data_IF_971597249416
#
_entry.id   IF_971597249416
#
_cell.length_a   1.000
_cell.length_b   1.000
_cell.length_c   1.000
_cell.angle_alpha   90.00
_cell.angle_beta   90.00
_cell.angle_gamma   90.00
#
_symmetry.space_group_name_H-M   'P 1'
#
loop_
_entity.id
_entity.type
_entity.pdbx_description
1 polymer ?
#
# COMPACT_ATOMS: atom_id res chain seq x y z
N UNK A 1 -0.73 10.13 7.23
CA UNK A 1 0.56 10.10 6.68
C UNK A 1 0.79 11.72 6.94
N UNK A 2 0.80 12.66 6.63
CA UNK A 2 0.53 14.34 6.24
C UNK A 2 1.03 14.74 7.78
N UNK A 3 0.27 14.22 9.03
CA UNK A 3 0.99 14.99 10.21
C UNK A 3 2.54 14.29 10.49
N UNK A 4 2.85 12.96 10.32
CA UNK A 4 3.90 12.07 10.47
C UNK A 4 5.13 13.27 9.86
N UNK A 5 4.84 13.01 8.38
CA UNK A 5 5.67 13.84 7.55
C UNK A 5 5.77 15.45 8.40
N UNK A 6 5.07 16.42 8.39
CA UNK A 6 5.36 17.60 9.09
C UNK A 6 6.04 17.44 10.37
N UNK A 7 5.51 16.07 11.32
CA UNK A 7 6.65 16.25 12.55
C UNK A 7 8.00 15.57 12.47
N UNK A 8 8.26 15.05 11.22
CA UNK A 8 9.80 14.80 10.65
C UNK A 8 10.54 16.12 10.09
N UNK A 9 9.55 17.31 10.45
CA UNK A 9 10.12 18.33 9.30
C UNK A 9 10.14 18.63 7.83
N UNK A 10 9.34 17.53 7.12
CA UNK A 10 9.04 17.30 5.27
C UNK A 10 7.98 18.08 5.13
N UNK A 11 7.92 18.81 4.23
CA UNK A 11 6.84 19.50 3.50
C UNK A 11 5.80 18.74 2.33
N UNK A 12 4.89 18.38 2.52
CA UNK A 12 3.94 17.24 2.11
C UNK A 12 3.81 17.85 0.59
N UNK A 13 4.17 16.94 -0.46
CA UNK A 13 3.50 17.74 -1.70
C UNK A 13 2.11 16.07 -1.92
N UNK A 14 1.22 16.85 -2.43
CA UNK A 14 0.43 15.69 -2.65
C UNK A 14 -0.30 16.05 -4.06
N UNK A 15 -0.28 14.33 -4.59
CA UNK A 15 -0.57 14.39 -6.19
C UNK A 15 -2.13 13.72 -5.82
N UNK A 16 -3.27 14.17 -5.90
CA UNK A 16 -4.43 13.96 -5.89
C UNK A 16 -5.05 12.63 -7.19
N UNK A 17 -5.66 12.01 -6.99
CA UNK A 17 -6.34 10.64 -7.61
C UNK A 17 -7.38 10.89 -7.57
N UNK A 18 -8.67 11.17 -8.33
CA UNK A 18 -9.75 11.40 -8.56
C UNK A 18 -11.02 10.23 -9.23
N UNK A 19 -12.15 10.38 -8.50
CA UNK A 19 -13.20 9.50 -8.99
C UNK A 19 -13.62 9.46 -9.89
N UNK A 20 -14.07 8.33 -11.18
CA UNK A 20 -14.23 6.77 -10.46
C UNK A 20 -12.82 6.20 -10.85
N UNK A 21 -12.68 6.86 -11.77
CA UNK A 21 -11.34 6.33 -12.85
C UNK A 21 -9.93 6.28 -11.42
N UNK A 22 -10.02 7.36 -10.51
CA UNK A 22 -8.97 6.67 -9.60
C UNK A 22 -7.14 7.03 -10.27
N UNK A 23 -7.41 7.60 -11.79
CA UNK A 23 -6.18 7.41 -12.42
C UNK A 23 -5.14 8.81 -11.96
N UNK A 24 -3.99 8.33 -12.18
CA UNK A 24 -2.60 9.01 -11.56
C UNK A 24 -2.20 10.31 -12.78
N UNK A 25 -2.61 11.34 -12.45
CA UNK A 25 -2.15 12.29 -13.16
C UNK A 25 -0.64 12.63 -13.41
N UNK A 26 -0.26 11.72 -14.45
CA UNK A 26 1.68 11.65 -14.55
C UNK A 26 2.19 13.64 -14.68
N UNK A 27 1.83 14.25 -15.21
CA UNK A 27 1.92 15.78 -15.31
C UNK A 27 2.10 16.11 -14.15
N UNK A 28 0.98 16.25 -12.88
CA UNK A 28 1.36 16.31 -11.51
C UNK A 28 2.23 16.04 -10.74
N UNK A 29 2.11 14.46 -11.28
CA UNK A 29 3.38 13.42 -10.32
C UNK A 29 4.71 14.36 -10.13
N UNK A 30 4.69 14.50 -11.56
CA UNK A 30 6.74 14.98 -11.96
C UNK A 30 5.91 16.46 -11.49
N UNK A 31 5.37 17.59 -11.70
CA UNK A 31 5.38 18.63 -11.00
C UNK A 31 5.39 18.71 -9.34
N UNK A 32 5.22 17.78 -8.96
CA UNK A 32 5.73 17.51 -7.35
C UNK A 32 6.92 16.98 -6.92
N UNK A 33 7.71 16.38 -7.77
CA UNK A 33 9.46 16.30 -7.83
C UNK A 33 9.91 17.59 -7.80
N UNK A 34 11.17 17.83 -7.30
CA UNK A 34 11.93 18.78 -7.42
C UNK A 34 13.56 18.02 -6.45
N UNK A 35 14.46 18.61 -6.64
CA UNK A 35 16.03 18.50 -6.27
C UNK A 35 15.57 18.19 -4.48
N UNK A 36 14.49 18.78 -3.92
CA UNK A 36 14.42 18.75 -2.63
C UNK A 36 13.21 17.13 -2.28
N UNK A 37 13.30 16.93 -2.69
CA UNK A 37 12.28 15.50 -2.93
C UNK A 37 13.14 14.32 -2.26
N UNK A 38 13.43 13.81 -0.93
CA UNK A 38 13.49 13.03 -0.35
C UNK A 38 12.85 11.06 -0.30
N UNK A 39 11.38 12.08 -0.74
CA UNK A 39 10.49 10.52 -0.10
C UNK A 39 9.43 10.69 -0.92
N UNK A 40 8.93 9.41 -1.42
CA UNK A 40 7.73 9.08 -1.96
C UNK A 40 6.68 8.63 -1.47
N UNK A 41 5.60 8.41 -0.86
CA UNK A 41 4.82 8.03 -0.08
C UNK A 41 4.03 7.18 -1.43
N UNK A 42 3.80 5.92 -1.07
CA UNK A 42 2.39 5.36 -2.15
C UNK A 42 1.61 4.26 -1.23
N UNK A 43 0.50 4.37 -1.35
CA UNK A 43 -0.37 3.41 -0.30
C UNK A 43 -0.81 2.59 -1.87
N UNK A 44 -0.92 0.74 -1.83
CA UNK A 44 -1.28 0.25 -3.19
C UNK A 44 -1.19 -1.19 -2.26
N UNK A 45 -2.65 -1.76 -2.36
CA UNK A 45 -4.21 -1.06 -2.91
C UNK A 45 -4.24 0.13 -2.11
N UNK A 46 -5.11 1.08 -2.46
CA UNK A 46 -4.95 1.91 -1.59
C UNK A 46 -6.44 2.22 -0.52
N UNK A 47 -6.13 2.65 0.52
CA UNK A 47 -7.24 3.23 1.58
C UNK A 47 -7.33 4.26 1.00
N UNK A 48 -8.79 5.14 0.91
CA UNK A 48 -10.06 4.49 1.05
C UNK A 48 -9.99 3.94 -0.28
N UNK A 49 -9.66 4.43 -1.51
CA UNK A 49 -10.31 4.18 -2.82
C UNK A 49 -10.58 3.19 -3.02
N UNK A 50 -9.40 2.12 -2.49
CA UNK A 50 -9.57 0.74 -3.48
C UNK A 50 -8.49 0.69 -4.59
N UNK A 51 -7.66 1.66 -5.04
CA UNK A 51 -7.03 1.87 -6.36
C UNK A 51 -5.95 0.52 -6.13
N UNK A 52 -6.00 0.05 -7.50
CA UNK A 52 -4.67 -0.95 -7.39
C UNK A 52 -3.58 -0.20 -8.12
N UNK A 53 -2.23 0.28 -8.32
CA UNK A 53 -1.38 0.93 -9.32
C UNK A 53 -1.38 0.48 -10.54
N UNK A 54 -1.39 0.50 -11.67
CA UNK A 54 -0.84 -0.10 -12.83
C UNK A 54 0.59 -0.14 -12.93
N UNK A 55 1.02 -1.18 -13.94
CA UNK A 55 2.28 -1.17 -13.87
C UNK A 55 3.03 0.04 -14.64
N UNK A 56 2.42 0.50 -14.98
CA UNK A 56 3.15 2.04 -16.14
C UNK A 56 2.52 3.43 -15.39
N UNK A 57 1.76 3.53 -13.95
CA UNK A 57 1.88 4.58 -13.04
C UNK A 57 2.93 4.00 -12.49
N UNK A 58 3.26 2.98 -11.93
CA UNK A 58 4.54 2.29 -11.62
C UNK A 58 5.67 2.59 -11.76
N UNK A 59 6.25 2.37 -12.96
CA UNK A 59 7.52 2.56 -13.97
C UNK A 59 7.26 4.22 -13.90
N UNK A 60 6.40 4.77 -14.23
CA UNK A 60 6.43 6.41 -13.64
C UNK A 60 7.25 7.13 -12.43
N UNK A 61 6.60 6.38 -11.11
CA UNK A 61 7.23 6.41 -10.00
C UNK A 61 8.58 6.28 -9.75
N UNK A 62 8.46 4.78 -10.44
CA UNK A 62 10.11 4.79 -10.37
C UNK A 62 11.27 5.82 -10.57
N UNK A 63 10.50 6.09 -12.44
CA UNK A 63 11.75 6.47 -13.08
C UNK A 63 11.87 8.17 -12.17
N UNK A 64 10.91 8.67 -11.61
CA UNK A 64 11.14 9.94 -10.93
C UNK A 64 11.65 9.65 -9.13
N UNK A 65 11.67 8.59 -8.95
CA UNK A 65 12.46 8.15 -7.27
C UNK A 65 14.21 7.86 -7.65
N UNK A 66 14.10 7.64 -9.15
CA UNK A 66 15.38 6.85 -9.47
C UNK A 66 16.20 8.93 -10.03
N UNK A 67 15.65 9.58 -10.92
CA UNK A 67 16.06 10.71 -11.44
C UNK A 67 16.13 11.90 -10.28
N UNK A 68 15.40 11.85 -9.15
CA UNK A 68 15.93 12.53 -8.26
C UNK A 68 16.21 12.32 -7.30
N UNK A 69 16.88 10.97 -7.13
CA UNK A 69 17.93 10.06 -5.92
C UNK A 69 16.98 10.28 -4.36
N UNK A 70 15.76 10.08 -5.02
CA UNK A 70 14.55 9.70 -3.78
C UNK A 70 14.31 7.86 -3.12
N UNK A 71 13.57 8.46 -2.39
CA UNK A 71 13.44 6.61 -1.69
C UNK A 71 11.69 6.85 -1.97
N UNK A 72 11.08 5.30 -1.86
CA UNK A 72 9.69 5.47 -2.20
C UNK A 72 9.69 4.00 -0.42
N UNK A 73 8.73 4.82 0.03
CA UNK A 73 7.73 3.80 1.34
C UNK A 73 6.34 3.83 0.32
N UNK A 74 6.69 2.12 0.90
CA UNK A 74 5.34 2.03 0.09
C UNK A 74 4.28 0.77 0.67
N UNK A 75 2.98 1.45 0.94
CA UNK A 75 1.91 1.00 2.05
C UNK A 75 1.36 0.05 1.28
N UNK A 76 2.04 -1.45 1.32
CA UNK A 76 1.31 -2.61 0.54
C UNK A 76 0.71 -3.44 1.41
N UNK A 77 -0.42 -2.74 2.50
CA UNK A 77 -0.40 -3.70 3.57
C UNK A 77 -1.97 -4.57 3.21
N UNK A 78 -2.60 -3.96 1.71
CA UNK A 78 -3.34 -4.73 0.89
C UNK A 78 -3.37 -5.70 -0.04
N UNK A 79 -1.97 -5.80 -0.33
CA UNK A 79 -1.22 -6.71 -1.42
C UNK A 79 -1.60 -8.14 -1.40
N UNK A 80 -2.62 -8.42 -0.49
CA UNK A 80 -3.09 -10.17 -0.85
C UNK A 80 -4.86 -9.79 -1.24
N UNK A 81 -5.28 -8.83 -1.65
CA UNK A 81 -6.66 -7.83 -1.19
C UNK A 81 -6.75 -7.48 -3.26
N UNK A 82 -6.50 -8.08 -3.88
CA UNK A 82 -6.85 -7.56 -5.71
C UNK A 82 -7.72 -8.44 -5.78
N UNK A 83 -8.24 -7.66 -6.97
CA UNK A 83 -9.98 -8.82 -7.33
C UNK A 83 -9.32 -8.32 -9.01
N UNK A 84 -10.74 -8.98 -10.05
CA UNK A 84 -10.76 -8.81 -11.02
C UNK A 84 -9.34 -9.06 -12.29
N UNK A 85 -8.38 -10.52 -11.66
CA UNK A 85 -7.66 -10.84 -11.94
C UNK A 85 -6.50 -8.97 -12.54
N UNK A 86 -6.40 -8.39 -11.70
CA UNK A 86 -5.16 -7.58 -11.17
C UNK A 86 -4.69 -7.88 -10.38
N UNK A 87 -3.04 -7.66 -10.65
CA UNK A 87 -2.33 -8.19 -9.83
C UNK A 87 -1.68 -6.61 -9.45
N UNK A 88 -1.24 -7.14 -7.57
CA UNK A 88 -0.82 -5.98 -7.13
C UNK A 88 0.89 -6.65 -7.73
N UNK A 89 1.54 -5.57 -7.87
CA UNK A 89 3.11 -5.24 -8.33
C UNK A 89 3.74 -4.69 -7.17
N UNK A 90 4.67 -5.17 -6.97
CA UNK A 90 5.46 -4.17 -5.44
C UNK A 90 6.45 -3.69 -6.21
N UNK A 91 6.41 -1.87 -6.03
CA UNK A 91 7.41 -1.38 -6.74
C UNK A 91 8.70 -1.64 -6.26
N UNK A 92 9.17 -2.21 -5.01
CA UNK A 92 10.92 -2.48 -4.83
C UNK A 92 10.84 -3.74 -5.91
N UNK A 93 10.19 -4.46 -7.12
CA UNK A 93 10.52 -5.39 -7.95
C UNK A 93 10.74 -4.71 -9.36
N UNK A 94 10.63 -4.03 -9.28
CA UNK A 94 10.44 -3.02 -10.53
C UNK A 94 12.49 -2.79 -10.44
N UNK A 95 12.64 -2.36 -11.91
CA UNK A 95 13.75 -1.97 -12.13
C UNK A 95 14.87 -1.16 -11.58
N UNK A 96 16.00 -1.49 -10.49
CA UNK A 96 16.71 -0.08 -9.24
C UNK A 96 15.58 0.03 -8.40
N UNK A 97 14.61 -0.57 -8.27
CA UNK A 97 13.98 -0.21 -7.05
C UNK A 97 14.03 -0.77 -5.87
N UNK A 98 14.47 -1.67 -5.54
CA UNK A 98 15.25 -2.60 -4.83
C UNK A 98 16.08 -1.83 -3.44
N UNK A 99 17.15 -1.25 -4.07
CA UNK A 99 17.64 -0.64 -2.97
C UNK A 99 17.20 0.80 -2.51
N UNK A 100 16.34 1.26 -2.96
CA UNK A 100 15.29 2.44 -3.14
C UNK A 100 13.97 2.49 -2.74
N UNK A 101 13.70 1.07 -1.78
CA UNK A 101 11.99 1.19 -1.48
C UNK A 101 11.96 0.55 -0.24
N UNK A 102 11.42 0.95 0.73
CA UNK A 102 10.75 0.41 1.92
C UNK A 102 9.10 -0.41 1.49
N UNK A 103 9.21 -1.40 1.85
CA UNK A 103 8.19 -2.04 1.80
C UNK A 103 7.34 -2.11 2.87
N UNK A 104 5.93 -1.77 3.02
CA UNK A 104 4.89 -1.60 4.46
C UNK A 104 4.27 -3.37 4.72
N UNK A 105 4.41 -4.10 4.73
CA UNK A 105 3.07 -5.53 5.56
C UNK A 105 2.70 -5.23 6.47
N UNK A 106 0.98 -5.76 6.99
CA UNK A 106 0.90 -5.92 7.47
C UNK A 106 -0.36 -7.33 8.17
N UNK A 107 0.18 -8.26 9.28
CA UNK A 107 -0.42 -9.34 9.39
C UNK A 107 -1.76 -9.22 9.51
N UNK A 108 -2.09 -7.87 10.46
CA UNK A 108 -3.58 -7.25 11.09
C UNK A 108 -4.61 -7.04 9.86
N UNK A 109 -3.79 -7.18 8.37
CA UNK A 109 -4.76 -7.11 7.65
C UNK A 109 -4.73 -8.71 6.43
N UNK A 110 -4.32 -8.71 6.38
CA UNK A 110 -3.50 -10.00 6.03
C UNK A 110 -4.58 -11.71 6.24
N UNK A 111 -4.34 -11.03 7.69
CA UNK A 111 -4.99 -12.54 8.72
C UNK A 111 -6.15 -11.73 9.49
N UNK A 112 -6.96 -10.89 9.33
CA UNK A 112 -7.43 -9.95 10.03
C UNK A 112 -7.35 -10.14 11.30
N UNK A 113 -5.46 -9.73 12.11
CA UNK A 113 -5.35 -9.89 13.28
C UNK A 113 -5.46 -8.52 13.65
N UNK A 114 -5.96 -7.41 13.38
CA UNK A 114 -5.62 -6.10 13.37
C UNK A 114 -5.27 -5.59 15.15
N UNK A 115 -5.45 -6.64 15.97
CA UNK A 115 -5.37 -6.06 17.40
C UNK A 115 -4.61 -6.70 18.00
N UNK A 116 -3.24 -7.22 17.02
CA UNK A 116 -2.15 -8.22 17.36
C UNK A 116 -0.83 -6.95 16.72
N UNK A 117 -1.24 -6.24 16.54
CA UNK A 117 -0.08 -5.09 16.13
C UNK A 117 1.28 -5.05 15.56
N UNK A 118 0.59 -6.27 15.04
CA UNK A 118 1.64 -7.08 14.04
C UNK A 118 2.02 -6.66 12.49
N UNK A 119 3.16 -5.59 12.39
CA UNK A 119 3.26 -5.62 10.53
C UNK A 119 5.04 -5.87 10.39
N UNK A 120 5.46 -5.90 9.31
CA UNK A 120 6.63 -6.18 8.96
C UNK A 120 7.05 -5.07 7.95
N UNK A 121 8.87 -5.04 7.30
CA UNK A 121 8.91 -4.41 6.63
C UNK A 121 10.24 -5.29 5.66
N UNK A 122 10.54 -4.57 4.42
CA UNK A 122 11.25 -5.17 3.56
C UNK A 122 11.98 -4.11 2.71
N UNK A 123 13.32 -4.21 3.11
CA UNK A 123 14.25 -3.13 2.52
C UNK A 123 15.55 -3.55 2.25
N UNK A 124 16.40 -2.56 1.43
CA UNK A 124 17.71 -2.85 1.72
C UNK A 124 18.21 -2.34 3.52
N UNK A 125 19.31 -3.44 3.26
CA UNK A 125 20.21 -3.45 4.88
C UNK A 125 20.14 -2.09 5.45
N UNK A 126 21.01 -0.93 4.38
CA UNK A 126 20.61 0.36 4.93
C UNK A 126 19.88 1.39 4.99
N UNK A 127 18.80 0.82 4.47
CA UNK A 127 17.16 1.70 4.32
C UNK A 127 16.99 1.07 5.83
N UNK A 128 16.89 -0.33 6.13
CA UNK A 128 16.19 -0.81 7.55
C UNK A 128 17.12 -0.43 8.60
N UNK A 129 18.10 -0.46 8.31
CA UNK A 129 18.73 -0.25 9.50
C UNK A 129 18.63 1.58 10.63
N UNK A 130 18.21 2.43 9.80
CA UNK A 130 17.78 3.48 10.17
C UNK A 130 16.38 3.97 10.58
N UNK A 131 15.61 2.65 9.87
CA UNK A 131 14.36 2.09 10.64
C UNK A 131 14.33 1.74 12.23
N UNK A 132 15.02 0.50 11.99
CA UNK A 132 15.44 -0.15 13.44
C UNK A 132 15.76 0.38 14.17
N UNK A 133 16.88 1.39 14.06
CA UNK A 133 17.06 2.27 15.48
C UNK A 133 15.69 2.95 15.78
N UNK A 134 14.81 3.67 14.94
CA UNK A 134 14.19 4.47 15.10
C UNK A 134 13.35 3.24 16.12
N UNK A 135 12.73 2.32 15.51
CA UNK A 135 11.92 1.57 16.21
C UNK A 135 12.18 0.65 17.29
N UNK A 136 13.56 0.76 17.78
CA UNK A 136 14.30 0.26 18.82
C UNK A 136 13.41 0.93 20.11
N UNK A 137 13.37 2.37 19.79
CA UNK A 137 12.81 3.44 20.89
C UNK A 137 11.64 4.04 20.65
N UNK A 138 10.91 3.62 19.92
CA UNK A 138 9.41 3.77 19.88
C UNK A 138 8.30 2.48 20.33
N UNK A 139 9.12 1.13 20.06
CA UNK A 139 8.06 0.07 20.16
C UNK A 139 8.70 -0.69 20.80
N UNK A 140 10.18 -0.59 21.11
CA UNK A 140 11.12 -1.84 21.02
C UNK A 140 11.44 -3.09 20.51
N UNK A 141 10.12 -3.82 20.85
CA UNK A 141 9.78 -5.08 19.79
C UNK A 141 8.76 -5.23 19.48
N UNK A 142 7.93 -6.11 18.46
CA UNK A 142 6.36 -6.70 18.72
C UNK A 142 6.90 -8.58 19.44
N UNK A 143 5.70 -8.92 20.26
CA UNK A 143 5.86 -9.85 20.87
C UNK A 143 6.27 -11.05 20.00
N UNK A 144 7.69 -11.57 20.36
CA UNK A 144 7.98 -13.33 19.71
C UNK A 144 7.28 -13.91 19.33
N UNK A 145 6.39 -14.56 19.96
CA UNK A 145 5.33 -15.33 20.00
C UNK A 145 4.18 -14.91 18.73
N UNK A 146 4.24 -13.34 18.30
CA UNK A 146 3.39 -12.98 17.59
C UNK A 146 3.69 -13.26 15.95
N UNK A 147 5.01 -12.71 16.09
CA UNK A 147 6.17 -12.87 15.14
C UNK A 147 6.08 -14.51 14.55
N UNK A 148 6.37 -14.93 15.72
CA UNK A 148 6.20 -16.40 15.08
C UNK A 148 5.04 -17.08 14.15
N UNK A 149 4.11 -16.57 15.45
CA UNK A 149 2.57 -16.74 14.56
C UNK A 149 2.41 -16.60 13.27
N UNK A 150 2.54 -15.10 12.59
CA UNK A 150 2.62 -14.53 11.52
C UNK A 150 3.38 -15.12 10.68
N UNK A 151 4.72 -14.89 11.07
CA UNK A 151 5.68 -15.95 10.11
C UNK A 151 5.56 -17.56 9.58
N UNK A 152 4.71 -18.01 10.51
CA UNK A 152 4.04 -19.53 10.07
C UNK A 152 2.79 -19.28 9.15
N UNK A 153 2.20 -18.16 9.20
CA UNK A 153 0.89 -18.19 8.13
C UNK A 153 1.71 -17.08 7.22
N UNK A 154 2.71 -16.78 6.79
CA UNK A 154 3.18 -16.03 5.88
C UNK A 154 3.88 -16.94 5.00
N UNK A 155 4.25 -18.17 5.64
CA UNK A 155 5.02 -19.90 4.98
C UNK A 155 4.19 -20.70 4.53
N UNK A 156 3.09 -20.91 4.42
CA UNK A 156 1.98 -21.32 3.97
C UNK A 156 1.86 -21.39 2.59
N UNK A 157 0.82 -22.37 2.11
CA UNK A 157 1.17 -22.81 0.30
C UNK A 157 0.12 -21.96 -0.32
N UNK A 158 -0.31 -20.27 -0.07
CA UNK A 158 -0.61 -19.17 -0.71
C UNK A 158 -2.07 -19.97 -0.65
N UNK A 159 -2.66 -20.72 -0.35
CA UNK A 159 -4.39 -21.36 -0.81
C UNK A 159 -5.21 -20.04 0.04
N UNK A 160 -4.25 -19.56 1.24
CA UNK A 160 -5.18 -19.09 1.97
C UNK A 160 -5.31 -17.41 1.66
N UNK A 161 -4.64 -17.15 1.04
CA UNK A 161 -4.42 -15.79 0.11
C UNK A 161 -5.52 -16.01 -1.45
N UNK A 162 -5.77 -17.10 -1.83
CA UNK A 162 -6.63 -17.40 -2.66
C UNK A 162 -7.96 -17.72 -2.33
N UNK A 163 -8.23 -18.03 -0.88
CA UNK A 163 -9.45 -18.21 -0.14
C UNK A 163 -10.33 -16.77 0.13
N UNK A 164 -9.09 -16.01 0.17
CA UNK A 164 -9.45 -14.60 1.15
C UNK A 164 -9.94 -13.60 -0.06
N UNK A 165 -9.06 -13.60 -1.07
CA UNK A 165 -9.70 -12.88 -2.51
C UNK A 165 -10.93 -13.22 -2.55
N UNK A 166 -11.27 -14.65 -3.20
CA UNK A 166 -12.65 -15.12 -3.41
C UNK A 166 -13.63 -14.64 -2.79
N UNK A 167 -13.24 -14.75 -1.00
CA UNK A 167 -14.16 -14.33 -0.09
C UNK A 167 -14.37 -12.79 -0.06
N UNK A 168 -13.78 -12.10 -0.11
CA UNK A 168 -13.44 -10.44 -0.31
C UNK A 168 -14.63 -10.05 -1.50
N UNK A 169 -13.71 -10.67 -2.95
CA UNK A 169 -14.51 -10.09 -4.06
C UNK A 169 -16.20 -10.86 -3.65
N UNK A 170 -16.35 -11.78 -3.15
CA UNK A 170 -18.06 -11.89 -3.26
C UNK A 170 -18.29 -10.88 -2.33
N UNK A 171 -18.27 -10.32 -1.40
CA UNK A 171 -18.44 -9.95 -0.27
C UNK A 171 -18.73 -8.13 -1.12
N UNK A 172 -17.58 -7.72 -1.86
CA UNK A 172 -17.61 -6.61 -2.37
C UNK A 172 -18.71 -6.95 -3.37
N UNK A 173 -19.01 -7.22 -4.05
CA UNK A 173 -19.81 -8.11 -5.19
C UNK A 173 -21.41 -7.31 -4.85
N UNK A 174 -21.58 -8.70 -3.82
CA UNK A 174 -22.86 -8.26 -2.81
C UNK A 174 -23.32 -7.00 -2.59
N UNK A 175 -22.08 -6.54 -1.79
CA UNK A 175 -22.20 -4.78 -1.11
C UNK A 175 -22.60 -3.59 -2.19
N UNK A 176 -21.95 -3.98 -3.53
CA UNK A 176 -21.96 -3.07 -4.10
C UNK A 176 -23.54 -3.05 -5.14
N UNK A 177 -23.81 -4.24 -5.43
CA UNK A 177 -25.26 -4.43 -5.91
C UNK A 177 -26.08 -4.02 -4.59
N UNK A 178 -26.05 -4.41 -3.67
CA UNK A 178 -27.04 -3.55 -2.58
C UNK A 178 -27.26 -2.14 -2.84
N UNK A 179 -26.12 -1.79 -2.82
CA UNK A 179 -25.51 -0.21 -2.42
C UNK A 179 -26.57 0.54 -3.94
N UNK A 180 -26.43 -0.26 -5.02
CA UNK A 180 -26.60 0.29 -6.16
C UNK A 180 -28.48 -0.06 -6.59
N UNK A 181 -28.47 -0.36 -5.72
CA UNK A 181 -30.43 0.11 -5.95
C UNK A 181 -30.94 1.05 -4.74
N UNK A 182 -30.15 1.40 -4.06
CA UNK A 182 -30.37 2.71 -3.59
C UNK A 182 -30.69 4.16 -4.34
N UNK A 183 -31.43 4.25 -4.46
CA UNK A 183 -31.49 5.84 -5.08
C UNK A 183 -30.13 6.95 -4.54
N UNK A 184 -29.11 7.13 -5.29
CA UNK A 184 -28.12 8.45 -5.07
C UNK A 184 -27.19 7.82 -4.69
N UNK A 185 -26.88 6.57 -4.44
CA UNK A 185 -25.97 5.46 -4.22
C UNK A 185 -25.01 4.56 -5.50
N UNK A 186 -23.83 5.49 -5.77
CA UNK A 186 -23.23 5.46 -6.74
C UNK A 186 -22.12 4.60 -6.20
N UNK A 187 -22.16 3.00 -6.39
CA UNK A 187 -20.89 2.60 -5.94
C UNK A 187 -19.47 2.62 -6.71
N UNK A 188 -18.33 2.70 -6.92
CA UNK A 188 -17.47 2.80 -7.64
C UNK A 188 -16.39 1.30 -7.33
N UNK A 189 -15.66 0.91 -8.71
CA UNK A 189 -15.37 -0.48 -8.88
C UNK A 189 -14.26 -0.52 -7.97
N UNK A 190 -14.44 -1.70 -7.08
CA UNK A 190 -13.33 -1.37 -6.26
C UNK A 190 -11.80 -2.85 -6.45
N UNK A 191 -11.48 -2.28 -7.20
CA UNK A 191 -10.02 -3.28 -7.63
C UNK A 191 -9.58 -3.79 -6.61
N UNK A 192 -9.25 -3.24 -5.22
CA UNK A 192 -8.52 -4.02 -3.99
C UNK A 192 -9.10 -3.68 -2.90
N UNK A 193 -7.90 -3.85 -1.69
CA UNK A 193 -8.74 -3.56 -0.30
C UNK A 193 -10.42 -3.75 0.18
N UNK A 194 -10.60 -3.90 1.80
CA UNK A 194 -12.23 -4.28 1.89
C UNK A 194 -13.32 -2.78 2.03
N UNK A 195 -12.44 -2.02 1.29
CA UNK A 195 -13.31 -0.68 1.43
C UNK A 195 -13.94 -0.33 -0.01
N UNK A 196 -15.32 0.30 -0.17
CA UNK A 196 -15.90 0.59 -1.33
C UNK A 196 -16.30 1.72 -1.17
N UNK A 197 -15.97 2.66 -2.03
CA UNK A 197 -15.94 3.90 -2.36
C UNK A 197 -17.64 4.08 -2.95
N UNK A 198 -18.24 5.03 -2.23
CA UNK A 198 -19.95 5.47 -2.78
C UNK A 198 -19.60 6.55 -3.34
N UNK A 199 -19.79 7.13 -4.23
CA UNK A 199 -20.29 8.62 -4.64
C UNK A 199 -21.86 8.77 -4.58
#
# INVERSE_FOLDING_TARGET
YLPMIERAGGIPKRVSVEPPEWKLNGSALRAAFSDKTKLVLINSPQNPSSKVYHREELLLIADLVKEHDAIAICDEVYEHMVYDNRQHIPLMTLPGMRDRSIRIGSAGKTFSLTGWKVGYLTGSEELLKAVSKAHQFLVFTTPPNLQRAVAYGLNGDGTYFDRLNIDMRSKRDRLAEGLSKITGFNPIVCEGTYFLFVD
#
